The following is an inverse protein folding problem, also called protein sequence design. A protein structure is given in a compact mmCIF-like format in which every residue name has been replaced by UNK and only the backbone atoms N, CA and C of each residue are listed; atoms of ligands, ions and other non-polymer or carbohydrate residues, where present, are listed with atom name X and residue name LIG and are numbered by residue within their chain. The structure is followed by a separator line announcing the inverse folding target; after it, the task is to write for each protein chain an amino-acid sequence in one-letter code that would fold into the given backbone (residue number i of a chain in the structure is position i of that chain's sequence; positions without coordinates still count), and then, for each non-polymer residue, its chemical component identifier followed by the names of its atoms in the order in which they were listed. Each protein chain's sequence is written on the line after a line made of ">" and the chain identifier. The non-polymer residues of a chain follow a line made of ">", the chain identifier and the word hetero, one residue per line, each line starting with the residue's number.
data_IF_799651114703
#
_entry.id   IF_799651114703
#
_cell.length_a   1.000
_cell.length_b   1.000
_cell.length_c   1.000
_cell.angle_alpha   90.00
_cell.angle_beta   90.00
_cell.angle_gamma   90.00
#
_symmetry.space_group_name_H-M   'P 1'
#
loop_
_entity.id
_entity.type
_entity.pdbx_description
1 polymer ?
#
# COMPACT_ATOMS: atom_id res chain seq x y z
N UNK A 1 16.84 15.90 21.44
CA UNK A 1 16.27 14.74 22.46
C UNK A 1 15.89 15.46 23.97
N UNK A 2 17.08 16.19 24.25
CA UNK A 2 16.87 16.85 25.63
C UNK A 2 16.16 17.64 25.59
N UNK A 3 15.58 18.04 24.30
CA UNK A 3 14.60 19.32 24.79
C UNK A 3 12.92 19.30 24.17
N UNK A 4 13.00 18.09 23.95
CA UNK A 4 11.22 17.36 23.04
C UNK A 4 10.80 17.32 24.53
N UNK A 5 9.25 18.00 25.01
CA UNK A 5 8.57 17.43 25.97
C UNK A 5 7.44 16.62 25.32
N UNK A 6 7.53 16.16 24.08
CA UNK A 6 6.62 15.40 23.41
C UNK A 6 6.86 14.84 22.78
N UNK A 7 6.77 13.08 22.03
CA UNK A 7 7.30 12.52 21.02
C UNK A 7 6.11 12.42 19.75
N UNK A 8 5.82 12.39 18.45
CA UNK A 8 5.06 11.47 17.56
C UNK A 8 5.68 10.62 16.69
N UNK A 9 5.26 9.33 16.42
CA UNK A 9 5.91 8.70 15.35
C UNK A 9 4.75 8.04 14.46
N UNK A 10 4.82 7.89 13.09
CA UNK A 10 4.01 7.64 12.45
C UNK A 10 3.10 6.11 12.84
N UNK A 11 4.07 5.31 13.39
CA UNK A 11 3.82 4.14 13.97
C UNK A 11 4.65 3.83 14.84
N UNK A 12 4.67 2.95 15.79
CA UNK A 12 5.56 1.96 16.99
C UNK A 12 6.91 1.88 16.51
N UNK A 13 6.98 1.16 15.35
CA UNK A 13 7.79 0.73 14.80
C UNK A 13 9.15 2.24 13.95
N UNK A 14 8.50 3.03 13.34
CA UNK A 14 8.78 4.02 12.95
C UNK A 14 9.45 5.12 14.90
N UNK A 15 9.03 5.03 15.89
CA UNK A 15 9.07 5.72 16.68
C UNK A 15 10.29 5.14 17.61
N UNK A 16 10.43 4.26 17.46
CA UNK A 16 11.37 3.14 18.09
C UNK A 16 12.68 3.34 16.79
N UNK A 17 12.28 3.19 15.67
CA UNK A 17 13.57 3.68 15.37
C UNK A 17 14.37 5.36 15.14
N UNK A 18 13.37 5.80 15.47
CA UNK A 18 14.23 7.07 15.37
C UNK A 18 14.25 7.98 17.19
N UNK A 19 13.30 7.77 18.07
CA UNK A 19 13.80 7.80 19.30
C UNK A 19 14.57 6.40 19.99
N UNK A 20 14.48 5.69 19.57
CA UNK A 20 15.06 4.27 20.61
C UNK A 20 13.70 3.28 21.14
N UNK A 21 14.70 1.78 20.99
CA UNK A 21 13.63 1.02 21.00
C UNK A 21 12.25 0.92 22.46
N UNK A 22 12.78 1.61 23.34
CA UNK A 22 11.52 1.65 24.40
C UNK A 22 10.70 3.20 24.36
N UNK A 23 10.75 3.84 23.44
CA UNK A 23 10.06 5.01 23.03
C UNK A 23 8.30 4.50 23.24
N UNK A 24 8.00 3.73 23.24
CA UNK A 24 6.46 3.54 23.05
C UNK A 24 6.35 2.92 25.02
N UNK A 25 7.17 2.63 25.26
CA UNK A 25 6.95 2.43 26.61
C UNK A 25 7.19 3.97 27.51
N UNK A 26 7.03 5.07 27.23
CA UNK A 26 6.91 6.28 27.81
C UNK A 26 5.91 6.81 27.65
N UNK A 27 5.42 7.80 28.68
CA UNK A 27 3.61 7.99 28.90
C UNK A 27 4.17 9.60 28.01
N UNK A 28 5.06 10.15 27.37
CA UNK A 28 5.20 11.64 26.06
C UNK A 28 5.40 11.12 25.00
N UNK A 29 5.16 9.77 24.96
CA UNK A 29 4.96 9.18 23.40
C UNK A 29 3.66 9.01 22.87
N UNK A 30 3.50 9.06 21.99
CA UNK A 30 1.66 8.77 20.95
C UNK A 30 1.93 8.50 19.05
N UNK A 31 1.36 7.52 18.62
CA UNK A 31 1.63 7.28 17.34
C UNK A 31 0.31 8.24 16.62
N UNK A 32 1.17 9.00 15.82
CA UNK A 32 -0.14 10.21 15.07
C UNK A 32 0.09 9.54 13.27
N UNK A 33 -1.30 8.44 13.43
CA UNK A 33 -0.71 7.39 11.73
C UNK A 33 -1.06 8.71 10.89
N UNK A 34 -0.46 8.06 9.93
CA UNK A 34 -0.61 8.87 8.40
C UNK A 34 -1.81 8.67 7.77
N UNK A 35 -2.67 10.22 8.25
CA UNK A 35 -3.90 9.61 7.76
C UNK A 35 -4.95 9.81 6.02
N UNK A 36 -5.35 8.95 5.92
CA UNK A 36 -5.96 8.81 4.31
C UNK A 36 -7.51 9.87 4.43
N UNK A 37 -7.80 10.51 3.29
CA UNK A 37 -8.99 11.13 2.65
C UNK A 37 -10.01 10.46 2.31
N UNK A 38 -10.90 9.79 3.01
CA UNK A 38 -12.28 8.38 2.68
C UNK A 38 -13.23 9.26 1.57
N UNK A 39 -13.19 10.77 2.03
CA UNK A 39 -13.94 11.26 0.53
C UNK A 39 -13.29 10.75 -0.46
N UNK A 40 -11.93 10.68 -0.69
CA UNK A 40 -10.99 10.28 -1.78
C UNK A 40 -10.56 9.22 -2.14
N UNK A 41 -10.24 7.96 -1.66
CA UNK A 41 -9.93 6.87 -1.12
C UNK A 41 -11.39 5.81 -0.65
N UNK A 42 -12.26 5.47 -1.45
CA UNK A 42 -13.45 4.87 -1.19
C UNK A 42 -13.79 4.07 -2.77
N UNK A 43 -14.45 2.73 -2.37
CA UNK A 43 -14.90 1.88 -3.05
C UNK A 43 -16.04 3.18 -4.42
N UNK A 44 -15.20 2.70 -5.89
CA UNK A 44 -15.88 3.40 -6.95
C UNK A 44 -15.82 2.93 -8.07
N UNK A 45 -17.19 2.35 -7.97
CA UNK A 45 -17.57 1.19 -9.73
C UNK A 45 -17.30 2.03 -10.75
N UNK A 46 -17.59 3.20 -10.84
CA UNK A 46 -17.81 4.33 -12.07
C UNK A 46 -15.78 4.85 -12.45
N UNK A 47 -15.14 4.75 -11.54
CA UNK A 47 -13.69 5.35 -11.67
C UNK A 47 -13.07 4.14 -11.91
N UNK A 48 -13.45 2.85 -11.54
CA UNK A 48 -12.85 1.26 -11.67
C UNK A 48 -13.05 1.20 -13.45
N UNK A 49 -14.18 1.12 -13.41
CA UNK A 49 -14.25 0.88 -14.84
C UNK A 49 -13.98 1.69 -16.36
N UNK A 50 -13.62 3.05 -15.86
CA UNK A 50 -13.45 4.55 -16.21
C UNK A 50 -11.77 4.02 -16.60
N UNK A 51 -11.32 4.03 -15.50
CA UNK A 51 -9.86 3.79 -15.69
C UNK A 51 -9.41 2.43 -16.18
N UNK A 52 -9.86 1.14 -16.03
CA UNK A 52 -9.80 0.16 -17.19
C UNK A 52 -9.85 0.41 -18.35
N UNK A 53 -10.62 1.02 -18.44
CA UNK A 53 -11.31 1.39 -20.43
C UNK A 53 -10.13 2.11 -20.74
N UNK A 54 -9.48 3.20 -20.08
CA UNK A 54 -8.49 3.99 -20.72
C UNK A 54 -7.75 3.31 -20.97
N UNK A 55 -6.89 2.34 -19.77
CA UNK A 55 -5.69 1.64 -19.53
C UNK A 55 -5.77 0.14 -20.80
N UNK A 56 -6.68 -0.06 -21.47
CA UNK A 56 -7.04 -1.12 -22.27
C UNK A 56 -7.21 -2.27 -21.41
N UNK A 57 -7.66 -2.39 -20.16
CA UNK A 57 -7.89 -3.79 -19.18
C UNK A 57 -9.28 -4.22 -19.71
N UNK A 58 -9.40 -4.95 -19.62
CA UNK A 58 -10.79 -5.65 -20.15
C UNK A 58 -11.13 -6.20 -19.25
N UNK A 59 -12.82 -6.63 -19.12
CA UNK A 59 -12.92 -7.63 -17.93
C UNK A 59 -12.56 -8.90 -17.67
N UNK A 60 -11.65 -9.55 -18.90
CA UNK A 60 -11.51 -10.71 -18.67
C UNK A 60 -9.95 -10.73 -18.04
N UNK A 61 -9.26 -9.49 -17.94
CA UNK A 61 -8.37 -9.57 -17.54
C UNK A 61 -8.16 -8.78 -15.95
N UNK A 62 -7.41 -9.52 -15.25
CA UNK A 62 -7.05 -9.23 -13.80
C UNK A 62 -5.57 -8.55 -13.44
N UNK A 63 -6.09 -7.36 -12.65
CA UNK A 63 -4.58 -5.94 -12.75
C UNK A 63 -4.79 -6.10 -11.66
N UNK A 64 -3.30 -6.95 -11.23
CA UNK A 64 -2.28 -5.97 -10.28
C UNK A 64 -1.69 -5.18 -9.87
N UNK A 65 -1.80 -4.12 -9.28
CA UNK A 65 -1.36 -2.74 -9.27
C UNK A 65 -0.55 -2.63 -7.99
N UNK A 66 0.78 -1.72 -8.34
CA UNK A 66 1.31 -1.19 -7.03
C UNK A 66 1.59 0.25 -7.32
N UNK A 67 1.96 1.25 -6.17
CA UNK A 67 1.59 2.89 -6.09
C UNK A 67 2.77 2.90 -5.70
N UNK A 68 3.33 3.46 -5.84
CA UNK A 68 5.46 3.83 -5.10
C UNK A 68 6.18 4.26 -6.34
N UNK A 69 7.00 4.93 -5.39
CA UNK A 69 8.69 5.09 -5.99
C UNK A 69 9.34 3.51 -6.77
N UNK A 70 9.50 3.57 -7.64
CA UNK A 70 10.36 2.29 -8.05
C UNK A 70 11.87 2.40 -7.94
N UNK A 71 12.00 2.26 -6.25
CA UNK A 71 13.46 2.45 -6.17
C UNK A 71 13.94 0.83 -4.95
N UNK A 72 14.99 1.17 -4.38
CA UNK A 72 15.30 -0.72 -3.67
C UNK A 72 14.19 -0.71 -2.38
N UNK A 73 14.29 0.56 -2.00
CA UNK A 73 13.05 0.48 -0.94
C UNK A 73 11.57 -0.47 -0.85
N UNK A 74 10.88 -0.19 -2.61
CA UNK A 74 9.73 -0.67 -3.05
C UNK A 74 9.72 -2.17 -3.40
N UNK A 75 11.42 -2.69 -3.50
CA UNK A 75 11.87 -3.88 -4.00
C UNK A 75 11.02 -4.61 -5.35
N UNK A 76 11.21 -3.77 -6.63
CA UNK A 76 10.23 -3.51 -7.94
C UNK A 76 10.69 -4.67 -8.91
N UNK A 77 12.27 -5.06 -8.37
CA UNK A 77 12.51 -6.22 -9.29
C UNK A 77 11.96 -7.51 -8.62
N UNK A 78 12.05 -7.73 -7.38
CA UNK A 78 11.13 -8.67 -6.37
C UNK A 78 9.77 -8.92 -7.14
N UNK A 79 8.90 -7.58 -7.08
CA UNK A 79 7.57 -7.31 -7.80
C UNK A 79 7.26 -8.09 -8.80
N UNK A 80 8.64 -7.45 -10.17
CA UNK A 80 8.55 -8.54 -11.37
C UNK A 80 8.54 -10.09 -11.23
N UNK A 81 9.44 -10.24 -10.29
CA UNK A 81 9.59 -11.71 -10.53
C UNK A 81 8.19 -12.63 -9.77
N UNK A 82 7.76 -11.73 -8.90
CA UNK A 82 5.97 -12.33 -8.68
C UNK A 82 4.91 -12.13 -9.43
N UNK A 83 5.25 -11.04 -10.15
CA UNK A 83 4.08 -10.73 -11.19
C UNK A 83 4.73 -11.97 -12.76
N UNK A 84 5.57 -12.18 -12.64
CA UNK A 84 6.14 -13.23 -13.77
C UNK A 84 5.43 -15.21 -13.15
N UNK A 85 5.46 -14.93 -12.23
CA UNK A 85 5.12 -16.26 -11.44
C UNK A 85 3.78 -16.03 -11.77
N UNK A 86 3.03 -15.23 -11.32
CA UNK A 86 1.17 -15.10 -11.23
C UNK A 86 0.84 -15.08 -12.93
N UNK A 87 1.51 -14.35 -13.74
CA UNK A 87 1.25 -14.69 -14.80
C UNK A 87 1.72 -15.95 -15.95
N UNK A 88 2.46 -16.48 -15.44
CA UNK A 88 2.26 -17.98 -15.71
C UNK A 88 1.70 -18.98 -15.48
N UNK A 89 0.96 -18.37 -14.10
CA UNK A 89 -0.40 -19.43 -14.02
C UNK A 89 -1.66 -18.98 -14.32
N UNK A 90 -1.59 -17.69 -14.84
CA UNK A 90 -2.86 -17.01 -16.03
C UNK A 90 -2.55 -16.14 -16.56
N UNK A 91 -2.60 -16.31 -17.71
CA UNK A 91 -1.94 -15.65 -18.79
C UNK A 91 -2.93 -13.83 -19.02
N UNK A 92 -4.00 -13.87 -17.99
CA UNK A 92 -5.18 -12.89 -17.61
C UNK A 92 -4.54 -11.56 -16.91
N UNK A 93 -3.37 -11.81 -16.07
CA UNK A 93 -2.70 -10.82 -15.06
C UNK A 93 -2.30 -9.78 -15.99
N UNK A 94 -2.21 -8.87 -15.77
CA UNK A 94 -1.76 -7.80 -16.16
C UNK A 94 -1.32 -6.74 -14.58
N UNK A 95 -0.20 -6.52 -14.89
CA UNK A 95 0.57 -5.40 -14.14
C UNK A 95 0.68 -3.79 -14.12
N UNK A 96 0.15 -3.15 -13.32
CA UNK A 96 0.07 -1.55 -13.58
C UNK A 96 0.48 -0.97 -12.44
N UNK A 97 1.74 -0.20 -12.92
CA UNK A 97 2.62 0.86 -12.37
C UNK A 97 2.68 2.10 -11.94
N UNK A 98 1.69 2.78 -10.84
CA UNK A 98 1.85 4.47 -10.79
C UNK A 98 3.44 4.37 -10.19
N UNK A 99 3.78 5.23 -10.46
CA UNK A 99 4.91 6.21 -10.39
C UNK A 99 6.34 5.76 -11.21
N UNK A 100 7.41 6.04 -10.95
CA UNK A 100 8.59 6.49 -11.13
C UNK A 100 9.52 6.08 -10.41
N UNK A 101 10.86 5.74 -11.07
CA UNK A 101 12.16 5.58 -9.79
C UNK A 101 13.50 5.38 -11.26
N UNK A 102 14.44 5.18 -10.06
CA UNK A 102 15.74 4.96 -10.71
C UNK A 102 15.61 3.67 -11.12
N UNK A 103 14.92 2.67 -10.77
CA UNK A 103 15.04 1.36 -11.07
C UNK A 103 14.09 0.57 -12.56
N UNK A 104 13.08 2.17 -13.07
CA UNK A 104 12.04 1.63 -13.78
C UNK A 104 12.98 1.08 -15.15
N UNK A 105 14.13 1.45 -15.69
CA UNK A 105 14.65 1.00 -16.86
C UNK A 105 14.97 -0.51 -16.30
N UNK A 106 15.53 -1.09 -15.42
CA UNK A 106 15.68 -2.45 -14.68
C UNK A 106 14.76 -3.44 -15.11
N UNK A 107 13.41 -2.52 -14.59
CA UNK A 107 12.27 -3.41 -14.72
C UNK A 107 11.74 -3.59 -16.10
N UNK A 108 11.78 -2.77 -16.78
CA UNK A 108 11.03 -2.63 -18.31
C UNK A 108 12.09 -3.76 -19.15
N UNK A 109 13.51 -3.79 -18.55
CA UNK A 109 14.52 -4.50 -18.98
C UNK A 109 13.43 -6.18 -18.45
N UNK A 110 13.53 -6.11 -17.61
CA UNK A 110 13.02 -7.78 -16.81
C UNK A 110 12.30 -8.08 -17.42
N UNK A 111 10.87 -7.00 -17.90
CA UNK A 111 9.56 -7.52 -18.65
C UNK A 111 9.87 -7.91 -20.04
N UNK A 112 10.96 -7.21 -20.58
CA UNK A 112 11.05 -7.65 -21.74
C UNK A 112 11.79 -9.35 -21.96
N UNK A 113 12.87 -9.47 -21.14
CA UNK A 113 13.62 -10.33 -20.84
C UNK A 113 12.55 -11.73 -20.72
N UNK A 114 11.45 -11.29 -20.03
CA UNK A 114 10.49 -12.65 -19.91
C UNK A 114 9.23 -12.95 -20.41
N UNK A 115 9.15 -11.74 -21.63
CA UNK A 115 7.96 -11.16 -23.03
C UNK A 115 6.56 -11.21 -22.52
N UNK A 116 7.31 -10.18 -20.81
CA UNK A 116 5.96 -9.54 -20.45
C UNK A 116 5.44 -8.04 -20.57
N UNK A 117 6.38 -7.74 -21.99
CA UNK A 117 6.17 -6.02 -22.14
C UNK A 117 4.90 -5.42 -22.13
N UNK A 118 3.32 -6.78 -23.11
CA UNK A 118 2.84 -5.90 -23.31
C UNK A 118 1.84 -6.48 -22.04
N UNK A 119 1.88 -7.28 -20.92
CA UNK A 119 1.18 -6.74 -19.68
C UNK A 119 1.83 -6.18 -18.75
N UNK A 120 2.29 -5.86 -18.99
CA UNK A 120 3.55 -4.29 -17.65
C UNK A 120 2.98 -3.05 -18.25
N UNK A 121 2.57 -2.39 -17.30
CA UNK A 121 2.24 -0.99 -17.52
C UNK A 121 2.63 -0.11 -16.77
N UNK A 122 3.30 0.68 -17.57
CA UNK A 122 4.24 1.98 -16.39
C UNK A 122 3.14 3.10 -16.84
N UNK A 123 2.56 3.60 -15.93
CA UNK A 123 1.60 4.71 -15.93
C UNK A 123 2.07 5.66 -15.27
N UNK A 124 3.69 5.93 -15.46
CA UNK A 124 4.15 7.47 -14.77
C UNK A 124 3.69 7.74 -13.16
N UNK A 125 3.94 8.74 -12.97
CA UNK A 125 3.22 9.74 -12.27
C UNK A 125 2.19 10.04 -12.57
N UNK A 126 0.65 9.55 -11.36
CA UNK A 126 -0.52 10.18 -11.75
C UNK A 126 -0.75 11.26 -10.28
N UNK A 127 -1.89 11.78 -10.66
CA UNK A 127 -2.58 13.22 -9.77
C UNK A 127 -3.71 12.15 -9.11
N UNK A 128 -4.30 11.29 -9.88
CA UNK A 128 -5.77 10.41 -9.49
C UNK A 128 -5.27 9.09 -8.73
N UNK A 129 -4.47 8.82 -8.19
CA UNK A 129 -4.31 7.65 -7.43
C UNK A 129 -5.18 6.59 -6.65
N UNK A 130 -6.52 7.67 -6.34
CA UNK A 130 -7.26 6.73 -6.01
C UNK A 130 -8.41 6.00 -7.49
N UNK A 131 -8.47 6.43 -8.33
CA UNK A 131 -9.05 5.85 -9.75
C UNK A 131 -8.37 4.87 -10.41
N UNK A 132 -7.18 4.37 -9.83
CA UNK A 132 -5.84 3.93 -10.11
C UNK A 132 -6.01 2.37 -8.88
N UNK A 133 -5.93 3.02 -7.85
CA UNK A 133 -6.22 2.04 -6.44
C UNK A 133 -7.50 1.22 -7.28
N UNK A 134 -8.89 1.82 -7.18
CA UNK A 134 -10.10 1.34 -7.50
C UNK A 134 -10.03 0.49 -8.85
N UNK A 135 -9.11 0.45 -9.61
CA UNK A 135 -8.75 -0.12 -10.93
C UNK A 135 -8.37 -1.67 -10.87
N UNK A 136 -7.42 -1.93 -9.76
CA UNK A 136 -7.11 -2.99 -9.04
C UNK A 136 -7.55 -4.32 -8.92
N UNK A 137 -7.87 -5.26 -8.99
CA UNK A 137 -8.06 -6.74 -8.60
C UNK A 137 -7.23 -7.24 -7.36
N UNK A 138 -5.83 -6.66 -7.06
CA UNK A 138 -4.99 -7.10 -6.10
C UNK A 138 -3.32 -5.83 -5.93
N UNK A 139 -3.64 -5.33 -4.96
CA UNK A 139 -2.39 -4.54 -4.08
C UNK A 139 -1.09 -5.06 -4.49
N UNK A 140 0.00 -4.97 -4.71
CA UNK A 140 1.30 -5.74 -3.90
C UNK A 140 2.34 -4.76 -3.89
N UNK A 141 3.15 -4.88 -2.60
CA UNK A 141 3.51 -4.26 -1.70
C UNK A 141 5.07 -4.97 -1.08
N UNK A 142 5.81 -5.84 -2.39
CA UNK A 142 6.78 -6.73 -1.83
C UNK A 142 8.10 -5.70 -1.50
N UNK A 143 7.63 -4.84 -0.18
CA UNK A 143 8.53 -3.54 0.05
C UNK A 143 10.17 -4.52 0.91
N UNK A 144 11.55 -3.81 0.79
CA UNK A 144 12.27 -4.47 1.90
C UNK A 144 12.05 -3.50 3.19
N UNK A 145 11.00 -2.80 3.13
CA UNK A 145 10.74 -2.15 4.39
C UNK A 145 10.02 -0.89 4.34
N UNK A 146 9.18 -0.50 5.22
CA UNK A 146 8.42 0.39 5.22
C UNK A 146 8.39 1.32 6.93
N UNK A 147 8.56 2.45 6.76
CA UNK A 147 8.11 3.24 8.01
C UNK A 147 6.67 3.04 8.41
N UNK A 148 5.72 3.36 7.53
CA UNK A 148 3.75 3.62 7.58
C UNK A 148 3.45 3.57 5.86
N UNK A 149 3.36 2.59 5.89
CA UNK A 149 2.89 2.12 4.32
C UNK A 149 1.58 2.80 3.79
N UNK A 150 1.37 3.92 3.92
CA UNK A 150 0.06 4.75 3.56
C UNK A 150 -0.71 4.39 2.26
N UNK A 151 -0.24 3.92 1.53
CA UNK A 151 -0.77 2.94 0.27
C UNK A 151 -1.54 1.93 0.46
N UNK A 152 -0.69 0.95 1.66
CA UNK A 152 -1.94 -0.37 1.89
C UNK A 152 -3.43 0.51 2.78
N UNK A 153 -3.32 1.51 3.53
CA UNK A 153 -4.30 2.15 4.23
C UNK A 153 -5.09 2.60 3.11
N UNK A 154 -4.91 3.36 1.68
CA UNK A 154 -5.35 3.46 0.42
C UNK A 154 -5.79 2.53 -0.21
N UNK A 155 -4.93 1.34 -0.28
CA UNK A 155 -5.59 0.20 -0.87
C UNK A 155 -7.17 -0.29 -0.08
N UNK A 156 -6.99 -0.18 1.24
CA UNK A 156 -7.88 -1.06 1.99
C UNK A 156 -9.24 0.25 1.99
N UNK A 157 -8.69 1.39 2.01
CA UNK A 157 -10.25 2.00 1.85
C UNK A 157 -10.70 2.08 0.65
N UNK A 158 -10.17 1.44 -0.70
CA UNK A 158 -10.94 1.47 -1.66
C UNK A 158 -11.80 0.05 -1.84
N UNK A 159 -11.33 -0.76 -1.21
CA UNK A 159 -11.67 -2.65 -0.68
C UNK A 159 -10.90 -3.16 -1.47
N UNK A 160 -9.31 -3.12 -1.68
CA UNK A 160 -8.62 -3.76 -2.27
C UNK A 160 -7.89 -4.52 -1.70
N UNK A 161 -7.86 -6.12 -1.84
CA UNK A 161 -6.91 -6.72 -1.23
C UNK A 161 -5.47 -6.23 -1.95
N UNK A 162 -4.64 -6.63 -0.40
CA UNK A 162 -3.44 -6.31 -0.51
C UNK A 162 -2.16 -7.21 -0.34
N UNK A 163 -1.38 -7.69 -1.21
CA UNK A 163 -0.05 -8.90 -0.61
C UNK A 163 1.11 -7.90 -0.32
N UNK A 164 1.32 -8.02 0.48
CA UNK A 164 2.50 -6.99 1.28
C UNK A 164 4.07 -7.92 1.49
N UNK A 165 5.12 -7.58 1.57
CA UNK A 165 5.95 -8.75 2.48
C UNK A 165 6.27 -8.58 4.05
N UNK A 166 6.53 -9.52 4.66
CA UNK A 166 6.49 -9.33 6.37
C UNK A 166 7.80 -8.34 6.85
N UNK A 167 8.12 -7.99 5.92
CA UNK A 167 8.70 -6.91 6.40
C UNK A 167 8.32 -5.10 6.16
N UNK A 168 7.60 -5.09 6.02
CA UNK A 168 6.62 -4.12 5.76
C UNK A 168 5.66 -3.77 7.26
N UNK A 169 5.82 -3.05 7.97
CA UNK A 169 4.95 -2.77 9.39
C UNK A 169 3.73 -3.02 9.21
N UNK A 170 3.08 -3.92 9.97
CA UNK A 170 1.24 -4.71 10.34
C UNK A 170 0.65 -3.36 10.68
N UNK A 171 0.93 -2.40 11.13
CA UNK A 171 0.84 -1.38 11.86
C UNK A 171 -1.07 -0.65 10.88
N UNK A 172 -0.25 -0.55 9.66
CA UNK A 172 -1.65 -0.05 8.56
C UNK A 172 -2.51 -1.27 8.13
N UNK A 173 -2.55 -2.74 8.43
CA UNK A 173 -3.18 -3.81 8.41
C UNK A 173 -4.54 -3.64 9.74
N UNK A 174 -5.41 -2.98 8.74
CA UNK A 174 -6.77 -2.81 9.84
C UNK A 174 -7.79 -3.66 9.80
N UNK A 175 -7.87 -3.99 8.39
CA UNK A 175 -8.80 -5.34 7.23
C UNK A 175 -8.45 -6.81 7.46
N UNK A 176 -9.63 -7.71 7.06
CA UNK A 176 -8.75 -8.96 6.45
C UNK A 176 -7.82 -8.79 5.07
N UNK A 177 -8.48 -7.55 4.23
CA UNK A 177 -7.94 -7.25 2.95
C UNK A 177 -6.16 -7.58 2.81
N UNK A 178 -5.43 -6.95 3.78
CA UNK A 178 -3.82 -7.00 4.04
C UNK A 178 -3.02 -8.71 4.58
N UNK A 179 -2.99 -9.07 3.58
CA UNK A 179 -2.04 -10.51 3.69
C UNK A 179 -0.61 -10.15 3.29
N UNK A 180 0.20 -10.94 3.83
CA UNK A 180 1.91 -10.55 4.52
C UNK A 180 2.47 -12.14 3.90
N UNK A 181 3.56 -12.22 3.04
CA UNK A 181 4.48 -13.48 3.18
C UNK A 181 5.91 -12.72 3.01
N UNK A 182 6.83 -13.58 3.57
CA UNK A 182 8.42 -13.21 3.88
C UNK A 182 9.00 -13.07 2.26
N UNK A 183 9.79 -12.37 2.19
CA UNK A 183 10.29 -12.11 1.11
C UNK A 183 11.71 -13.14 0.66
N UNK A 184 11.59 -13.95 1.24
CA UNK A 184 12.42 -15.42 1.12
C UNK A 184 11.71 -16.77 0.88
N UNK A 185 10.09 -16.24 0.96
CA UNK A 185 8.68 -17.57 0.14
C UNK A 185 9.29 -17.16 -1.28
N UNK A 186 8.94 -18.69 -1.21
CA UNK A 186 8.81 -19.49 -2.95
C UNK A 186 8.00 -18.18 -3.68
N UNK A 187 8.45 -17.77 -4.96
CA UNK A 187 7.84 -17.44 -5.66
C UNK A 187 6.24 -17.83 -6.38
N UNK A 188 6.38 -19.11 -6.19
CA UNK A 188 4.90 -20.12 -6.20
C UNK A 188 3.96 -19.54 -5.33
N UNK A 189 4.41 -19.70 -3.98
CA UNK A 189 3.67 -19.09 -2.90
C UNK A 189 2.98 -18.02 -3.08
N UNK A 190 4.26 -16.79 -3.21
CA UNK A 190 3.84 -15.52 -3.57
C UNK A 190 2.43 -15.49 -4.83
N UNK A 191 2.33 -16.21 -5.89
CA UNK A 191 1.58 -16.26 -6.92
C UNK A 191 0.29 -17.12 -6.75
N UNK A 192 0.28 -18.09 -5.93
CA UNK A 192 -0.70 -18.71 -5.02
C UNK A 192 -1.49 -18.18 -4.17
N UNK A 193 -0.70 -17.05 -3.43
CA UNK A 193 -1.80 -16.54 -2.67
C UNK A 193 -2.03 -15.08 -3.02
N UNK A 194 -1.68 -14.61 -3.98
CA UNK A 194 -1.91 -13.54 -5.16
C UNK A 194 -3.30 -13.63 -5.70
N UNK A 195 -3.02 -15.14 -6.05
CA UNK A 195 -4.39 -16.07 -6.92
C UNK A 195 -5.86 -15.94 -5.65
N UNK A 196 -5.61 -16.68 -4.87
CA UNK A 196 -6.58 -17.21 -3.70
C UNK A 196 -7.04 -15.64 -2.75
N UNK A 197 -6.18 -14.70 -2.80
CA UNK A 197 -7.01 -12.99 -2.71
C UNK A 197 -7.37 -12.74 -3.30
N UNK A 198 -7.00 -12.22 -4.57
CA UNK A 198 -7.64 -11.61 -5.62
C UNK A 198 -9.25 -12.13 -6.00
N UNK A 199 -9.07 -14.15 -5.48
CA UNK A 199 -10.83 -13.86 -5.80
C UNK A 199 -11.32 -14.00 -5.22
N UNK A 200 -11.36 -13.39 -3.77
CA UNK A 200 -12.15 -12.68 -2.99
C UNK A 200 -12.00 -11.51 -2.89
N UNK A 201 -11.60 -10.87 -3.28
CA UNK A 201 -11.88 -9.14 -3.27
C UNK A 201 -13.22 -8.85 -3.43
N UNK A 202 -13.74 -8.22 -3.16
CA UNK A 202 -15.43 -7.78 -2.93
C UNK A 202 -15.50 -5.92 -3.65
N UNK A 203 -14.34 -5.34 -3.39
CA UNK A 203 -14.41 -3.98 -3.25
C UNK A 203 -15.10 -2.92 -2.60
N UNK A 204 -15.69 -3.82 -1.14
CA UNK A 204 -16.60 -3.21 0.11
C UNK A 204 -15.65 -1.79 0.43
N UNK A 205 -16.59 -1.63 1.55
CA UNK A 205 -16.45 0.12 2.28
C UNK A 205 -15.46 -0.22 3.51
N UNK A 206 -14.63 -0.22 3.75
CA UNK A 206 -13.92 -0.33 4.78
C UNK A 206 -13.90 0.58 5.61
N UNK A 207 -14.36 2.13 5.83
CA UNK A 207 -13.75 3.18 6.07
C UNK A 207 -14.31 2.89 7.78
N UNK A 208 -14.79 1.82 8.00
CA UNK A 208 -15.66 2.38 9.45
C UNK A 208 -14.39 1.38 10.53
N UNK A 209 -13.77 0.28 9.90
CA UNK A 209 -12.79 -0.24 10.76
C UNK A 209 -11.22 1.09 10.67
N UNK A 210 -11.31 1.35 9.52
CA UNK A 210 -9.94 2.12 9.67
C UNK A 210 -10.13 3.53 10.11
N UNK A 211 -11.16 4.43 10.04
CA UNK A 211 -11.57 5.36 11.12
C UNK A 211 -11.32 5.26 12.54
N UNK A 212 -11.48 3.85 13.13
CA UNK A 212 -11.66 3.11 14.27
C UNK A 212 -10.16 3.52 14.77
N UNK A 213 -9.68 3.00 14.04
CA UNK A 213 -7.94 2.68 13.65
C UNK A 213 -7.06 4.03 13.76
N UNK A 214 -7.76 4.92 13.43
CA UNK A 214 -7.14 6.16 13.27
C UNK A 214 -7.04 6.99 12.03
N UNK A 215 -7.12 6.08 11.26
CA UNK A 215 -6.59 6.40 9.59
C UNK A 215 -7.12 7.44 9.11
N UNK A 216 -8.18 7.67 9.29
CA UNK A 216 -9.28 8.56 8.37
C UNK A 216 -8.91 10.12 9.22
N UNK A 217 -8.55 10.87 7.95
CA UNK A 217 -8.16 11.84 8.09
C UNK A 217 -9.15 13.41 8.88
N UNK A 218 -10.01 13.33 9.22
CA UNK A 218 -11.35 14.40 9.75
C UNK A 218 -10.83 13.57 11.23
N UNK A 219 -10.74 12.18 11.66
CA UNK A 219 -10.58 11.77 12.61
C UNK A 219 -9.17 11.92 13.48
N UNK A 220 -7.90 11.63 12.59
CA UNK A 220 -6.22 11.86 12.91
C UNK A 220 -6.13 13.28 13.49
N UNK A 221 -7.13 14.33 12.58
CA UNK A 221 -6.92 15.79 12.94
C UNK A 221 -7.77 16.25 13.70
N UNK A 222 -8.82 15.73 14.77
CA UNK A 222 -9.55 16.12 15.97
C UNK A 222 -8.31 15.60 16.99
N UNK A 223 -7.73 14.15 16.69
CA UNK A 223 -7.20 13.59 17.65
C UNK A 223 -6.03 14.92 18.03
N UNK A 224 -5.07 15.26 17.03
CA UNK A 224 -4.05 15.87 16.95
C UNK A 224 -4.75 17.11 17.57
N UNK A 225 -5.38 18.06 16.92
CA UNK A 225 -5.95 19.21 17.81
C UNK A 225 -6.10 18.73 19.61
N UNK A 226 -6.99 17.51 20.38
CA UNK A 226 -7.10 17.15 21.54
C UNK A 226 -5.99 17.05 21.68
N UNK A 227 -4.27 16.62 21.17
CA UNK A 227 -3.00 16.52 21.82
C UNK A 227 -2.59 17.92 21.95
N UNK A 228 -2.50 18.75 21.13
CA UNK A 228 -2.30 20.00 21.12
C UNK A 228 -3.14 20.86 22.37
N UNK A 229 -3.93 20.63 22.57
CA UNK A 229 -5.01 21.24 23.55
C UNK A 229 -4.35 21.05 24.76
N UNK A 230 -4.47 19.93 24.87
CA UNK A 230 -3.70 18.92 26.34
C UNK A 230 -2.17 19.26 26.05
N UNK A 231 -1.53 19.80 25.77
CA UNK A 231 -0.39 20.13 25.92
C UNK A 231 0.40 21.53 25.92
N UNK A 232 -0.57 22.39 25.37
CA UNK A 232 -0.73 23.64 25.70
C UNK A 232 -1.04 24.57 26.59
N UNK A 233 -2.45 23.62 27.29
CA UNK A 233 -2.93 24.28 28.26
C UNK A 233 -1.96 23.79 29.93
N UNK A 234 -1.01 23.58 29.55
CA UNK A 234 0.05 23.50 30.90
C UNK A 234 0.92 24.52 30.60
N UNK A 235 0.87 25.36 29.66
CA UNK A 235 1.94 26.61 29.64
C UNK A 235 1.46 28.19 30.41
#
# INVERSE_FOLDING_TARGET
>A
QLFADYFLGCGVAAGRFVFGDHIDAKPNFSVACNAVDAGRFHPDAAARAATRAAWGITDTDRLAGFVGRLNHQKNPLFLMEVFAAMAAQDPHWKLLLVGTGEMEPEMRAAAARRGLTDRVIFAGVQSDVPAFMNAFDLFLLPSNFEGSPVTLVEAQGCGVPCLASTNVPDDGSVTDLVHFLPLAAPLTDWAAKAEAIAAHGDHDDHWAALSAAGYELKTAARRMEQLYDKLGGHA
#
